data_IF_552446202661
#
_entry.id   IF_552446202661
#
_cell.length_a   1.000
_cell.length_b   1.000
_cell.length_c   1.000
_cell.angle_alpha   90.00
_cell.angle_beta   90.00
_cell.angle_gamma   90.00
#
_symmetry.space_group_name_H-M   'P 1'
#
loop_
_entity.id
_entity.type
_entity.pdbx_description
1 polymer ?
#
# COMPACT_ATOMS: atom_id res chain seq x y z
N UNK A 1 43.97 35.00 28.56
CA UNK A 1 43.62 36.59 28.65
C UNK A 1 42.10 36.87 27.71
N UNK A 2 41.61 37.32 28.65
CA UNK A 2 40.29 37.41 27.67
C UNK A 2 39.79 38.73 27.04
N UNK A 3 38.79 39.07 25.83
CA UNK A 3 37.87 39.98 25.95
C UNK A 3 36.31 39.11 25.12
N UNK A 4 35.60 39.62 25.82
CA UNK A 4 34.18 39.56 26.28
C UNK A 4 34.07 40.88 24.92
N UNK A 5 33.12 40.67 23.93
CA UNK A 5 32.00 41.73 23.45
C UNK A 5 31.25 41.60 23.32
N UNK A 6 30.25 42.42 24.17
CA UNK A 6 28.91 42.63 23.87
C UNK A 6 28.02 43.48 22.99
N UNK A 7 27.70 43.62 22.02
CA UNK A 7 26.40 44.41 21.66
C UNK A 7 24.82 44.91 22.10
N UNK A 8 24.93 46.08 22.53
CA UNK A 8 23.67 46.55 22.38
C UNK A 8 22.26 46.70 21.55
N UNK A 9 21.40 45.77 22.23
CA UNK A 9 19.60 46.61 21.64
C UNK A 9 19.36 47.28 21.51
N UNK A 10 18.87 48.15 20.33
CA UNK A 10 18.37 49.17 20.19
C UNK A 10 17.40 49.27 19.64
N UNK A 11 15.70 49.39 20.61
CA UNK A 11 14.30 49.27 20.37
C UNK A 11 13.96 50.68 19.90
N UNK A 12 13.18 50.67 18.61
CA UNK A 12 12.99 52.48 18.10
C UNK A 12 11.26 52.08 17.96
N UNK A 13 10.70 52.30 18.89
CA UNK A 13 8.96 52.47 18.63
C UNK A 13 8.61 53.60 17.56
N UNK A 14 7.75 53.28 16.74
CA UNK A 14 7.25 54.56 16.12
C UNK A 14 6.01 54.49 16.22
N UNK A 15 5.36 55.42 16.71
CA UNK A 15 3.74 55.48 16.61
C UNK A 15 3.47 56.24 15.81
N UNK A 16 2.63 55.91 14.75
CA UNK A 16 2.10 56.72 13.77
C UNK A 16 0.51 56.96 14.13
N UNK A 17 0.00 57.86 13.94
CA UNK A 17 -1.14 58.45 14.13
C UNK A 17 -1.84 58.82 12.89
N UNK A 18 -2.69 57.62 12.33
CA UNK A 18 -3.68 58.64 11.01
C UNK A 18 -4.84 58.50 11.44
N UNK A 19 -5.30 60.06 10.88
CA UNK A 19 -6.52 60.46 10.57
C UNK A 19 -7.55 59.71 9.70
N UNK A 20 -8.49 59.81 10.32
CA UNK A 20 -9.70 59.10 9.43
C UNK A 20 -10.02 59.90 8.35
N UNK A 21 -10.20 59.59 7.14
CA UNK A 21 -11.16 60.20 6.27
C UNK A 21 -11.86 59.35 5.54
N UNK A 22 -13.98 59.35 5.86
CA UNK A 22 -14.52 58.50 5.29
C UNK A 22 -14.55 59.16 3.68
N UNK A 23 -14.57 57.62 2.88
CA UNK A 23 -14.80 57.63 1.77
C UNK A 23 -16.57 57.24 1.47
N UNK A 24 -17.52 57.55 0.26
CA UNK A 24 -18.94 57.07 0.37
C UNK A 24 -18.67 55.75 -0.30
N UNK A 25 -19.55 54.96 0.32
CA UNK A 25 -19.98 53.82 -0.15
C UNK A 25 -20.92 53.75 -1.39
N UNK A 26 -19.89 52.45 -2.69
CA UNK A 26 -20.76 52.45 -3.94
C UNK A 26 -21.94 51.68 -3.61
N UNK A 27 -23.02 52.25 -3.78
CA UNK A 27 -24.57 51.38 -3.72
C UNK A 27 -24.30 49.98 -4.78
N UNK A 28 -24.05 48.91 -4.18
CA UNK A 28 -24.35 48.02 -4.63
C UNK A 28 -25.17 47.68 -5.63
N UNK A 29 -25.35 47.61 -6.62
CA UNK A 29 -26.36 46.73 -7.75
C UNK A 29 -26.23 45.09 -7.09
N UNK A 30 -27.36 44.64 -6.82
CA UNK A 30 -27.85 43.36 -6.15
C UNK A 30 -27.37 42.53 -7.59
N UNK A 31 -26.22 41.56 -6.82
CA UNK A 31 -25.73 40.45 -7.76
C UNK A 31 -26.85 39.61 -7.94
N UNK A 32 -27.08 38.92 -9.20
CA UNK A 32 -27.75 37.46 -9.49
C UNK A 32 -27.53 36.98 -9.37
N UNK A 33 -27.78 36.21 -8.19
CA UNK A 33 -27.38 34.68 -7.92
C UNK A 33 -27.98 33.38 -8.89
N UNK A 34 -26.73 33.43 -9.80
CA UNK A 34 -26.38 31.60 -10.40
C UNK A 34 -27.96 31.20 -9.32
N UNK A 35 -28.74 30.43 -9.80
CA UNK A 35 -29.02 29.31 -8.71
C UNK A 35 -27.87 28.02 -8.95
N UNK A 36 -27.38 27.48 -7.78
CA UNK A 36 -26.38 26.87 -7.32
C UNK A 36 -26.74 24.89 -8.30
N UNK A 37 -26.17 24.63 -8.82
CA UNK A 37 -26.31 23.20 -9.11
C UNK A 37 -27.17 22.29 -8.69
N UNK A 38 -28.32 22.04 -8.64
CA UNK A 38 -28.46 20.63 -7.95
C UNK A 38 -28.31 19.54 -8.15
N UNK A 39 -27.80 19.39 -6.84
CA UNK A 39 -27.03 18.21 -7.02
C UNK A 39 -27.96 17.07 -7.09
N UNK A 40 -28.05 16.06 -8.36
CA UNK A 40 -28.98 15.02 -8.62
C UNK A 40 -28.62 14.20 -7.62
N UNK A 41 -29.75 13.55 -7.22
CA UNK A 41 -29.59 12.62 -5.89
C UNK A 41 -28.80 11.30 -6.17
N UNK A 42 -27.68 10.92 -5.91
CA UNK A 42 -26.70 9.93 -5.67
C UNK A 42 -27.55 8.62 -5.85
N UNK A 43 -27.65 7.34 -6.13
CA UNK A 43 -28.41 6.59 -6.31
C UNK A 43 -28.30 5.94 -5.19
N UNK A 44 -29.41 5.93 -3.86
CA UNK A 44 -29.28 4.52 -3.11
C UNK A 44 -28.73 3.78 -3.00
N UNK A 45 -27.67 2.98 -3.26
CA UNK A 45 -26.86 2.10 -3.30
C UNK A 45 -27.93 1.30 -2.13
N UNK A 46 -28.16 -0.10 -3.08
CA UNK A 46 -28.98 -1.25 -2.16
C UNK A 46 -28.06 -1.61 -1.16
N UNK A 47 -27.80 -1.81 -0.12
CA UNK A 47 -27.02 -2.40 0.99
C UNK A 47 -26.44 -4.06 0.87
N UNK A 48 -25.06 -4.07 0.12
CA UNK A 48 -24.62 -5.43 0.07
C UNK A 48 -24.85 -6.65 1.19
N UNK A 49 -25.98 -7.31 1.06
CA UNK A 49 -25.72 -7.86 1.91
C UNK A 49 -25.10 -9.53 1.93
N UNK A 50 -24.10 -9.68 1.08
CA UNK A 50 -23.60 -10.93 0.58
C UNK A 50 -22.10 -10.56 1.19
N UNK A 51 -21.52 -11.92 1.23
CA UNK A 51 -20.00 -12.09 1.83
C UNK A 51 -18.72 -10.64 1.19
N UNK A 52 -18.13 -10.31 2.89
CA UNK A 52 -17.19 -9.68 2.19
C UNK A 52 -15.81 -9.38 2.21
N UNK A 53 -14.97 -9.23 2.11
CA UNK A 53 -13.57 -8.77 2.22
C UNK A 53 -13.11 -8.61 4.06
N UNK A 54 -12.54 -9.71 4.59
CA UNK A 54 -12.24 -9.28 6.03
C UNK A 54 -11.06 -8.18 5.94
N UNK A 55 -10.31 -8.06 5.10
CA UNK A 55 -9.17 -7.23 4.44
C UNK A 55 -9.55 -5.83 4.01
N UNK A 56 -10.59 -5.90 3.23
CA UNK A 56 -11.01 -4.22 2.55
C UNK A 56 -12.55 -4.26 2.19
N UNK A 57 -13.26 -5.10 3.32
CA UNK A 57 -14.59 -4.53 3.16
C UNK A 57 -15.86 -4.92 1.72
N UNK A 58 -14.68 -4.69 0.88
CA UNK A 58 -15.34 -5.21 -0.34
C UNK A 58 -16.03 -6.62 -0.62
N UNK A 59 -17.26 -6.79 -1.80
CA UNK A 59 -18.01 -8.01 -2.26
C UNK A 59 -16.56 -8.72 -2.69
N UNK A 60 -16.98 -10.10 -1.94
CA UNK A 60 -15.95 -11.10 -2.70
C UNK A 60 -16.77 -12.68 -2.40
N UNK A 61 -16.01 -13.62 -3.36
CA UNK A 61 -16.49 -14.98 -3.34
C UNK A 61 -16.86 -15.88 -1.60
N UNK A 62 -17.97 -16.34 -1.24
CA UNK A 62 -17.98 -16.91 -0.06
C UNK A 62 -16.51 -17.50 0.31
N UNK A 63 -16.37 -18.67 -0.34
CA UNK A 63 -15.72 -19.28 -0.21
C UNK A 63 -13.83 -18.63 0.25
N UNK A 64 -13.45 -17.72 -0.20
CA UNK A 64 -12.21 -16.82 0.46
C UNK A 64 -12.72 -16.05 1.40
N UNK A 65 -13.63 -16.36 2.09
CA UNK A 65 -14.04 -14.98 3.96
C UNK A 65 -13.33 -15.81 4.78
N UNK A 66 -13.49 -17.07 5.10
CA UNK A 66 -12.85 -18.08 5.94
C UNK A 66 -11.17 -18.26 5.35
N UNK A 67 -10.85 -18.28 4.14
CA UNK A 67 -9.29 -18.60 3.80
C UNK A 67 -8.31 -18.23 4.60
N UNK A 68 -7.03 -18.37 4.62
CA UNK A 68 -5.93 -17.74 5.44
C UNK A 68 -5.61 -16.65 3.79
N UNK A 69 -5.12 -15.88 4.30
CA UNK A 69 -4.92 -14.68 3.08
C UNK A 69 -3.53 -15.14 2.50
N UNK A 70 -2.88 -14.60 1.56
CA UNK A 70 -1.67 -14.74 1.05
C UNK A 70 -1.17 -13.51 1.11
N UNK A 71 0.19 -13.15 1.99
CA UNK A 71 1.17 -11.82 1.79
C UNK A 71 2.04 -12.60 1.43
N UNK A 72 2.31 -11.75 0.09
CA UNK A 72 3.76 -12.04 -0.95
C UNK A 72 5.02 -10.49 -0.79
N UNK A 73 5.82 -11.06 -0.96
CA UNK A 73 6.95 -10.47 -0.77
C UNK A 73 7.40 -9.38 -1.63
N UNK A 74 7.16 -8.00 -1.81
CA UNK A 74 7.42 -7.84 -3.04
C UNK A 74 8.56 -6.61 -3.27
N UNK A 75 9.37 -6.36 -4.42
CA UNK A 75 10.45 -5.82 -4.57
C UNK A 75 9.44 -4.28 -4.39
N UNK A 76 10.69 -3.06 -4.05
CA UNK A 76 10.12 -1.83 -4.48
C UNK A 76 11.05 -0.93 -4.71
N UNK A 77 12.36 -1.27 -5.36
CA UNK A 77 13.48 -0.48 -5.70
C UNK A 77 12.86 0.19 -7.54
N UNK A 78 13.55 1.28 -7.34
CA UNK A 78 13.34 1.92 -8.72
C UNK A 78 13.77 1.17 -9.91
N UNK A 79 15.09 0.43 -10.39
CA UNK A 79 15.41 -0.55 -11.28
C UNK A 79 14.33 -1.72 -11.25
N UNK A 80 13.68 -2.04 -10.21
CA UNK A 80 12.58 -2.88 -11.06
C UNK A 80 11.42 -2.59 -10.53
N UNK A 81 10.96 -1.33 -11.07
CA UNK A 81 9.60 -0.84 -11.69
C UNK A 81 9.31 -0.96 -12.95
N UNK A 82 8.02 -1.27 -13.06
CA UNK A 82 6.86 -1.47 -12.49
C UNK A 82 6.79 -3.04 -11.88
N UNK A 83 6.21 -2.84 -10.92
CA UNK A 83 6.13 -4.14 -10.47
C UNK A 83 4.39 -4.71 -10.72
N UNK A 84 4.59 -5.63 -10.75
CA UNK A 84 3.02 -6.54 -11.18
C UNK A 84 2.19 -6.94 -10.03
N UNK A 85 0.84 -7.08 -10.42
CA UNK A 85 -0.42 -7.60 -9.59
C UNK A 85 -0.68 -6.99 -8.01
N UNK A 86 0.49 -5.78 -8.02
CA UNK A 86 -0.22 -5.15 -6.84
C UNK A 86 -1.14 -4.46 -6.03
N UNK A 87 -1.83 -3.75 -7.72
CA UNK A 87 -3.33 -3.25 -7.36
C UNK A 87 -4.32 -3.98 -7.37
N UNK A 88 -4.12 -5.11 -7.19
CA UNK A 88 -5.55 -6.25 -6.95
C UNK A 88 -5.04 -6.59 -5.21
N UNK A 89 -4.40 -6.08 -4.87
CA UNK A 89 -4.11 -6.63 -3.22
C UNK A 89 -4.63 -5.54 -2.19
N UNK A 90 -5.46 -6.59 -1.50
CA UNK A 90 -6.34 -5.72 -0.38
C UNK A 90 -5.57 -5.01 0.60
N UNK A 91 -4.44 -5.33 1.11
CA UNK A 91 -3.37 -4.36 1.48
C UNK A 91 -2.15 -4.25 0.94
N UNK A 92 -1.62 -3.30 1.26
CA UNK A 92 -0.20 -2.90 1.27
C UNK A 92 0.52 -2.73 2.06
N UNK A 93 1.36 -3.24 2.69
CA UNK A 93 2.54 -2.78 3.98
C UNK A 93 3.43 -2.55 3.18
N UNK A 94 3.97 -0.91 3.16
CA UNK A 94 5.51 -0.27 2.59
C UNK A 94 6.19 -0.04 4.06
N UNK A 95 7.54 -0.89 4.10
CA UNK A 95 8.31 -0.62 5.15
C UNK A 95 9.41 -0.03 4.52
N UNK A 96 10.71 0.64 5.06
CA UNK A 96 12.10 0.70 4.96
C UNK A 96 12.77 -0.50 5.28
N UNK A 97 13.42 -0.74 4.28
CA UNK A 97 14.35 -1.81 4.21
C UNK A 97 15.98 -1.16 4.72
N UNK A 98 16.92 -2.17 3.92
CA UNK A 98 18.50 -1.41 4.19
C UNK A 98 18.35 -0.81 3.06
N UNK A 99 19.15 0.29 3.34
CA UNK A 99 19.67 1.38 2.23
C UNK A 99 19.59 2.32 1.94
N UNK A 100 17.97 2.58 2.96
CA UNK A 100 16.94 3.61 2.81
C UNK A 100 15.92 3.17 1.83
N UNK A 101 15.96 1.96 1.16
CA UNK A 101 15.05 1.15 -0.05
C UNK A 101 13.78 1.09 1.32
N UNK A 102 12.60 1.02 -0.06
CA UNK A 102 11.47 -0.04 0.63
C UNK A 102 11.28 -1.04 -0.22
N UNK A 103 10.61 -2.02 0.91
CA UNK A 103 9.70 -3.47 0.42
C UNK A 103 8.38 -3.46 0.43
N UNK A 104 7.57 -3.96 0.19
CA UNK A 104 6.17 -4.18 0.25
C UNK A 104 5.62 -5.70 0.56
N UNK A 105 4.65 -5.83 1.58
CA UNK A 105 4.37 -7.12 1.26
C UNK A 105 2.36 -6.36 0.88
N UNK A 106 2.44 -7.44 -0.03
CA UNK A 106 1.12 -7.35 -0.70
C UNK A 106 0.21 -8.44 -0.04
N UNK A 107 -0.79 -8.24 0.22
CA UNK A 107 -1.62 -9.28 1.09
C UNK A 107 -3.05 -9.51 0.50
N UNK A 108 -3.11 -10.69 -0.07
CA UNK A 108 -4.61 -10.92 -0.89
C UNK A 108 -5.78 -12.24 -0.09
N UNK A 109 -6.89 -11.29 0.35
CA UNK A 109 -7.97 -12.51 0.92
C UNK A 109 -8.30 -13.24 -0.38
N UNK A 110 -8.49 -12.64 -2.16
CA UNK A 110 -8.88 -13.80 -2.74
C UNK A 110 -7.42 -13.56 -3.89
N UNK A 111 -7.41 -14.60 -4.19
CA UNK A 111 -6.55 -14.53 -5.45
C UNK A 111 -7.41 -15.12 -6.98
N UNK A 112 -8.44 -14.79 -6.94
CA UNK A 112 -9.89 -15.30 -8.12
C UNK A 112 -9.12 -13.85 -8.77
N UNK A 113 -8.89 -14.22 -10.17
CA UNK A 113 -8.90 -13.34 -11.36
C UNK A 113 -7.49 -12.67 -11.36
N UNK A 114 -6.94 -12.63 -10.11
CA UNK A 114 -5.21 -11.97 -10.42
C UNK A 114 -4.23 -12.40 -10.85
N UNK A 115 -3.53 -11.72 -12.23
CA UNK A 115 -2.99 -11.60 -12.86
C UNK A 115 -1.49 -12.39 -12.15
N UNK A 116 -0.51 -11.81 -12.92
CA UNK A 116 1.38 -11.87 -12.73
C UNK A 116 1.35 -11.24 -11.40
N UNK A 117 2.19 -11.82 -10.17
CA UNK A 117 2.48 -11.22 -9.31
C UNK A 117 3.78 -11.12 -8.68
N UNK A 118 4.93 -9.77 -8.80
CA UNK A 118 5.71 -10.44 -8.72
C UNK A 118 6.66 -8.54 -9.26
N UNK A 119 8.05 -8.01 -8.63
CA UNK A 119 8.93 -9.23 -8.41
C UNK A 119 9.24 -9.55 -6.84
N UNK A 120 9.28 -10.41 -6.70
CA UNK A 120 8.88 -11.32 -5.59
C UNK A 120 10.25 -11.44 -4.78
N UNK A 121 10.08 -10.98 -3.35
CA UNK A 121 12.11 -10.17 -2.69
C UNK A 121 11.77 -11.70 -1.67
N UNK A 122 12.77 -10.62 -0.77
CA UNK A 122 13.64 -11.67 0.38
C UNK A 122 12.81 -11.01 1.95
N UNK A 123 12.76 -12.60 2.65
CA UNK A 123 11.65 -12.17 3.99
C UNK A 123 12.69 -11.12 4.90
N UNK A 124 12.61 -10.34 5.59
CA UNK A 124 12.55 -9.79 6.66
C UNK A 124 11.65 -9.94 7.90
N UNK A 125 12.51 -9.98 9.33
CA UNK A 125 11.53 -10.31 10.54
C UNK A 125 10.23 -9.60 10.80
N UNK A 126 10.47 -8.05 10.38
CA UNK A 126 9.32 -7.29 10.40
C UNK A 126 7.91 -7.45 9.39
N UNK A 127 8.28 -7.80 8.76
CA UNK A 127 7.15 -8.38 7.80
C UNK A 127 6.41 -10.02 7.92
N UNK A 128 7.57 -10.88 8.89
CA UNK A 128 7.08 -12.18 9.08
C UNK A 128 6.15 -11.26 10.10
N UNK A 129 5.71 -10.57 11.12
CA UNK A 129 4.88 -10.05 12.19
C UNK A 129 3.70 -9.93 11.48
N UNK A 130 4.09 -8.85 10.38
CA UNK A 130 2.87 -8.35 9.84
C UNK A 130 1.77 -9.68 9.13
N UNK A 131 2.63 -10.53 8.32
CA UNK A 131 1.83 -11.38 8.07
C UNK A 131 1.44 -12.45 8.87
N UNK A 132 1.80 -12.81 9.98
CA UNK A 132 1.60 -13.73 11.49
C UNK A 132 0.36 -12.77 12.09
N UNK A 133 -0.05 -11.37 11.56
CA UNK A 133 -1.33 -10.57 12.42
C UNK A 133 -2.17 -11.09 11.73
N UNK A 134 -1.90 -11.79 10.09
CA UNK A 134 -2.90 -11.99 8.82
C UNK A 134 -3.37 -13.33 9.53
N UNK A 135 -2.38 -13.61 10.22
CA UNK A 135 -2.25 -15.35 10.11
C UNK A 135 -2.17 -15.66 8.42
N UNK A 136 -1.46 -15.24 8.00
CA UNK A 136 -1.22 -15.56 6.55
C UNK A 136 -0.50 -16.62 5.96
N UNK A 137 -0.31 -17.18 4.75
CA UNK A 137 0.37 -18.19 4.07
C UNK A 137 1.69 -16.75 3.33
N UNK A 138 3.10 -16.92 3.90
CA UNK A 138 3.65 -16.34 3.47
C UNK A 138 4.77 -16.44 2.59
N UNK A 139 5.08 -16.23 0.96
CA UNK A 139 5.57 -16.14 -0.01
C UNK A 139 6.62 -15.15 -0.76
N UNK A 140 7.64 -15.56 -0.39
CA UNK A 140 9.29 -14.88 -0.58
C UNK A 140 10.03 -15.89 -1.12
N UNK A 141 11.19 -14.95 -1.56
CA UNK A 141 12.21 -15.32 -2.60
C UNK A 141 13.42 -14.95 -1.77
N UNK A 142 13.93 -15.91 -0.86
CA UNK A 142 15.20 -15.94 -0.08
C UNK A 142 14.75 -14.93 1.19
N UNK A 143 15.75 -14.74 2.17
CA UNK A 143 15.82 -14.14 3.20
C UNK A 143 17.00 -13.58 4.06
N UNK A 144 16.69 -12.99 4.74
CA UNK A 144 17.76 -12.55 5.96
C UNK A 144 17.90 -13.84 6.84
N UNK A 145 19.15 -13.81 7.62
CA UNK A 145 19.47 -15.16 8.24
C UNK A 145 18.74 -14.81 9.49
N UNK A 146 18.36 -13.44 10.27
CA UNK A 146 16.96 -13.31 11.07
C UNK A 146 15.93 -14.00 10.66
N UNK A 147 15.36 -13.13 9.06
CA UNK A 147 14.36 -13.90 8.80
C UNK A 147 13.85 -15.50 8.89
N UNK A 148 15.18 -16.12 8.48
CA UNK A 148 14.99 -17.60 8.46
C UNK A 148 15.29 -17.88 10.17
N UNK A 149 15.56 -17.45 11.07
CA UNK A 149 15.56 -17.91 11.91
C UNK A 149 14.00 -17.67 12.87
N UNK A 150 13.49 -16.31 12.72
CA UNK A 150 11.94 -16.16 12.96
C UNK A 150 11.47 -16.84 12.76
N UNK A 151 11.34 -17.33 11.07
CA UNK A 151 10.57 -18.36 10.43
C UNK A 151 10.03 -19.56 11.39
N UNK A 152 11.44 -19.69 11.39
CA UNK A 152 11.58 -21.42 12.32
C UNK A 152 10.88 -21.58 13.87
N UNK A 153 11.23 -20.08 14.26
CA UNK A 153 11.13 -19.48 15.88
C UNK A 153 9.30 -19.72 16.21
N UNK A 154 8.97 -19.00 15.11
CA UNK A 154 7.21 -18.65 15.34
C UNK A 154 6.71 -19.48 14.49
N UNK A 155 7.06 -20.49 13.60
CA UNK A 155 6.37 -21.77 12.91
C UNK A 155 5.39 -20.86 11.81
N UNK A 156 6.13 -19.60 11.32
CA UNK A 156 5.23 -19.05 9.79
C UNK A 156 5.21 -20.18 8.82
N UNK A 157 3.73 -20.24 8.20
CA UNK A 157 3.89 -21.04 7.13
C UNK A 157 4.64 -20.34 5.88
N UNK A 158 5.82 -20.22 5.62
CA UNK A 158 6.13 -19.31 4.55
C UNK A 158 6.96 -20.42 3.69
N UNK A 159 7.11 -20.25 2.13
CA UNK A 159 6.89 -20.30 1.03
C UNK A 159 8.14 -19.60 0.15
N UNK A 160 9.44 -20.68 0.25
CA UNK A 160 10.71 -19.61 0.07
C UNK A 160 11.32 -20.54 -1.77
N UNK A 161 10.98 -19.30 -2.44
CA UNK A 161 11.14 -19.84 -4.14
C UNK A 161 13.41 -20.14 -4.03
N UNK A 162 13.70 -19.35 -3.35
CA UNK A 162 15.16 -19.55 -3.18
C UNK A 162 15.50 -20.95 -2.89
N UNK A 163 15.21 -20.85 -1.30
CA UNK A 163 15.83 -22.28 -0.45
C UNK A 163 15.08 -23.28 0.07
N UNK A 164 13.47 -23.61 -0.62
CA UNK A 164 12.01 -23.95 -0.80
C UNK A 164 12.38 -24.78 -2.00
N UNK A 165 11.51 -25.86 -2.18
CA UNK A 165 11.03 -26.39 -3.50
C UNK A 165 9.68 -26.32 -4.61
N UNK A 166 9.82 -25.03 -4.31
CA UNK A 166 8.50 -23.98 -4.71
C UNK A 166 9.10 -23.28 -6.18
N UNK A 167 10.03 -23.21 -6.32
CA UNK A 167 10.63 -22.30 -7.76
C UNK A 167 10.53 -23.41 -8.91
N UNK A 168 10.46 -23.09 -10.57
CA UNK A 168 10.37 -23.91 -11.45
C UNK A 168 11.11 -23.22 -12.31
N UNK A 169 11.85 -23.55 -13.44
CA UNK A 169 12.18 -23.42 -14.24
C UNK A 169 11.33 -22.95 -16.04
N UNK A 170 10.35 -23.20 -15.37
CA UNK A 170 9.68 -22.90 -16.89
C UNK A 170 8.52 -22.18 -15.84
N UNK A 171 7.90 -21.27 -16.87
CA UNK A 171 6.80 -20.50 -16.20
C UNK A 171 5.11 -21.21 -15.99
N UNK A 172 4.85 -21.43 -15.04
CA UNK A 172 3.54 -21.86 -14.14
C UNK A 172 4.11 -23.58 -13.94
N UNK A 173 5.42 -23.71 -13.63
CA UNK A 173 5.69 -25.09 -14.00
C UNK A 173 5.80 -25.55 -12.12
N UNK A 174 5.75 -24.42 -11.37
CA UNK A 174 5.64 -24.98 -10.22
C UNK A 174 4.88 -23.22 -9.41
N UNK A 175 5.30 -23.17 -7.84
CA UNK A 175 4.53 -21.92 -7.19
C UNK A 175 5.27 -20.00 -8.19
N UNK A 176 6.38 -20.94 -7.98
CA UNK A 176 7.25 -19.64 -8.64
C UNK A 176 7.88 -19.68 -9.59
N UNK A 177 8.29 -18.64 -10.10
CA UNK A 177 9.59 -18.92 -11.76
C UNK A 177 10.05 -17.78 -12.08
N UNK A 178 10.73 -17.83 -12.62
CA UNK A 178 11.92 -16.55 -13.32
C UNK A 178 10.66 -16.06 -14.56
N UNK A 179 10.48 -14.69 -14.41
CA UNK A 179 9.74 -14.63 -15.73
C UNK A 179 10.68 -14.11 -16.90
N UNK A 180 10.74 -15.07 -18.01
CA UNK A 180 11.32 -14.66 -19.05
C UNK A 180 11.47 -13.46 -19.69
N UNK A 181 10.32 -12.47 -19.84
CA UNK A 181 10.42 -11.23 -19.96
C UNK A 181 11.04 -10.05 -19.40
N UNK A 182 10.83 -10.52 -18.06
CA UNK A 182 11.83 -9.61 -17.01
C UNK A 182 13.59 -10.05 -17.23
N UNK A 183 13.67 -10.99 -17.55
CA UNK A 183 14.72 -11.99 -17.75
C UNK A 183 15.05 -11.01 -18.64
N UNK A 184 14.51 -10.38 -19.88
CA UNK A 184 15.50 -9.99 -20.46
C UNK A 184 16.06 -8.23 -20.58
N UNK A 185 15.57 -7.79 -19.65
CA UNK A 185 15.96 -6.53 -18.88
C UNK A 185 16.33 -5.88 -17.90
N UNK A 186 15.76 -6.87 -16.92
CA UNK A 186 15.95 -6.30 -15.61
C UNK A 186 17.28 -8.05 -14.45
N UNK A 187 18.25 -7.15 -13.78
CA UNK A 187 18.79 -8.08 -13.08
C UNK A 187 18.09 -9.45 -12.49
N UNK A 188 18.68 -10.55 -12.26
CA UNK A 188 18.55 -12.02 -11.91
C UNK A 188 17.39 -11.64 -10.83
N UNK A 189 18.04 -11.25 -10.17
CA UNK A 189 17.07 -10.40 -8.19
C UNK A 189 15.36 -10.38 -8.43
N UNK A 190 15.42 -9.33 -9.51
CA UNK A 190 13.97 -8.94 -10.12
C UNK A 190 13.12 -9.52 -11.26
N UNK A 191 13.38 -10.87 -10.87
CA UNK A 191 12.62 -11.51 -12.08
C UNK A 191 11.60 -12.85 -11.78
N UNK A 192 11.66 -13.25 -9.99
CA UNK A 192 11.11 -13.89 -9.86
C UNK A 192 9.84 -13.25 -9.50
N UNK A 193 8.48 -14.25 -10.02
CA UNK A 193 7.28 -14.10 -9.96
C UNK A 193 6.52 -15.13 -9.75
N UNK A 194 5.06 -15.10 -9.49
CA UNK A 194 4.05 -16.18 -9.24
C UNK A 194 2.41 -15.55 -10.21
N UNK A 195 1.50 -16.22 -9.88
CA UNK A 195 0.58 -15.67 -10.71
C UNK A 195 -1.13 -16.76 -9.64
N UNK A 196 -1.98 -15.45 -9.71
CA UNK A 196 -2.82 -15.99 -8.37
C UNK A 196 -3.31 -17.51 -8.90
N UNK A 197 -3.69 -18.06 -10.09
CA UNK A 197 -3.91 -19.30 -10.51
C UNK A 197 -2.90 -20.43 -10.18
N UNK A 198 -1.31 -20.01 -9.91
CA UNK A 198 -0.38 -21.04 -9.73
C UNK A 198 -0.91 -20.88 -8.08
N UNK A 199 -0.49 -19.83 -7.49
CA UNK A 199 -1.22 -20.40 -5.78
C UNK A 199 -1.96 -20.66 -5.47
N UNK A 200 -3.27 -20.16 -6.25
CA UNK A 200 -4.80 -21.35 -5.90
C UNK A 200 -4.74 -22.96 -6.20
N UNK A 201 -3.98 -23.14 -7.48
CA UNK A 201 -3.72 -24.17 -7.88
C UNK A 201 -2.45 -25.26 -6.95
N UNK A 202 -1.44 -24.47 -6.23
CA UNK A 202 -0.39 -25.36 -5.49
C UNK A 202 -0.81 -25.44 -4.54
N UNK A 203 -1.36 -24.26 -3.60
CA UNK A 203 -1.20 -24.21 -2.52
C UNK A 203 -2.19 -25.74 -1.51
N UNK A 204 -3.08 -25.85 -2.20
CA UNK A 204 -3.76 -27.32 -1.78
C UNK A 204 -3.05 -28.55 -1.62
N UNK A 205 -1.57 -28.48 -2.75
CA UNK A 205 -0.82 -29.72 -2.78
C UNK A 205 0.21 -29.78 -2.16
N UNK A 206 0.05 -28.59 -1.07
CA UNK A 206 1.55 -28.94 0.10
C UNK A 206 1.03 -29.19 1.54
N UNK A 207 0.05 -29.34 1.46
CA UNK A 207 -0.52 -29.77 2.59
C UNK A 207 -0.65 -29.06 4.01
N UNK A 208 -0.46 -27.82 3.29
CA UNK A 208 -0.77 -26.70 4.27
C UNK A 208 -2.15 -26.20 5.11
N UNK A 209 -2.71 -25.76 6.05
CA UNK A 209 -3.87 -25.54 6.39
C UNK A 209 -3.98 -24.11 5.29
N UNK A 210 -5.20 -23.87 4.93
CA UNK A 210 -5.85 -23.22 4.13
C UNK A 210 -6.44 -21.83 4.93
N UNK A 211 -7.30 -22.70 5.63
CA UNK A 211 -8.36 -21.94 6.21
C UNK A 211 -8.18 -21.17 7.90
N UNK A 212 -8.42 -20.57 8.36
CA UNK A 212 -8.12 -19.36 9.66
C UNK A 212 -8.98 -20.89 10.69
N UNK A 213 -8.37 -21.01 11.66
CA UNK A 213 -8.45 -21.71 12.75
C UNK A 213 -9.39 -21.27 13.71
N UNK A 214 -10.45 -21.98 14.42
CA UNK A 214 -11.96 -21.36 14.71
C UNK A 214 -11.55 -20.23 15.98
N UNK A 215 -12.37 -19.13 15.92
CA UNK A 215 -12.18 -18.17 16.57
C UNK A 215 -11.23 -16.83 16.19
N UNK A 216 -10.52 -17.16 15.05
CA UNK A 216 -10.14 -16.66 14.65
C UNK A 216 -10.71 -15.08 14.00
N UNK A 217 -10.45 -13.98 14.20
CA UNK A 217 -10.92 -12.49 13.95
C UNK A 217 -9.99 -11.73 13.12
N UNK A 218 -10.56 -11.21 11.98
CA UNK A 218 -9.63 -10.11 11.47
C UNK A 218 -10.09 -8.61 12.07
N UNK A 219 -9.24 -7.50 12.77
CA UNK A 219 -9.68 -6.59 13.39
C UNK A 219 -9.93 -5.54 12.57
N UNK A 220 -10.37 -5.91 11.34
CA UNK A 220 -10.49 -4.35 10.48
C UNK A 220 -12.14 -4.13 10.63
N UNK A 221 -12.63 -3.44 10.68
CA UNK A 221 -13.54 -2.47 10.77
C UNK A 221 -14.03 -1.47 9.46
N UNK A 222 -15.10 -2.24 8.96
CA UNK A 222 -15.95 -1.05 7.58
C UNK A 222 -16.82 -0.55 8.14
N UNK A 223 -17.07 0.70 7.48
CA UNK A 223 -18.44 1.35 7.16
C UNK A 223 -18.75 1.67 5.63
N UNK A 224 -20.05 1.97 5.42
CA UNK A 224 -20.48 2.74 4.31
C UNK A 224 -20.21 4.20 3.44
N UNK A 225 -20.38 4.76 4.43
CA UNK A 225 -19.43 5.72 4.23
C UNK A 225 -18.38 6.33 5.52
N UNK A 226 -17.22 6.09 4.76
CA UNK A 226 -16.11 6.58 5.70
C UNK A 226 -15.40 7.65 5.32
N UNK A 227 -16.40 8.84 5.22
CA UNK A 227 -15.91 10.45 4.87
C UNK A 227 -15.83 10.99 6.65
N UNK A 228 -14.70 11.21 7.08
CA UNK A 228 -14.30 11.80 8.31
C UNK A 228 -15.40 12.81 9.07
N UNK A 229 -15.47 12.85 10.26
CA UNK A 229 -16.48 13.39 10.82
C UNK A 229 -15.85 15.02 10.99
N UNK A 230 -14.56 15.26 10.69
CA UNK A 230 -13.90 16.27 10.90
C UNK A 230 -12.19 16.02 10.53
N UNK A 231 -11.37 16.70 10.50
CA UNK A 231 -9.81 16.83 10.12
C UNK A 231 -9.94 17.78 9.03
N UNK A 232 -8.36 18.14 9.13
CA UNK A 232 -7.60 18.72 7.70
C UNK A 232 -8.21 18.09 6.53
N UNK A 233 -8.68 18.44 5.59
CA UNK A 233 -8.22 18.44 4.02
C UNK A 233 -6.64 17.79 3.71
N UNK A 234 -6.47 16.48 3.28
CA UNK A 234 -5.35 16.30 2.51
C UNK A 234 -5.25 16.06 1.68
N UNK A 235 -5.33 17.00 0.34
CA UNK A 235 -5.71 16.55 -0.89
C UNK A 235 -4.06 16.21 -1.82
N UNK A 236 -2.99 16.42 -0.88
CA UNK A 236 -1.83 15.47 -1.32
C UNK A 236 -1.16 15.31 -0.16
N UNK A 237 -0.50 14.07 -0.26
CA UNK A 237 0.20 13.92 1.30
C UNK A 237 1.55 13.15 0.94
N UNK A 238 2.60 13.80 1.46
CA UNK A 238 4.02 13.81 0.94
C UNK A 238 4.40 12.76 2.52
N UNK A 239 5.29 11.50 2.37
CA UNK A 239 5.67 10.54 3.15
C UNK A 239 7.10 10.16 2.38
N UNK A 240 8.23 11.39 3.10
CA UNK A 240 9.63 10.84 3.21
C UNK A 240 9.79 9.82 4.08
N UNK A 241 10.26 8.84 3.13
CA UNK A 241 10.55 7.41 3.76
C UNK A 241 11.84 7.23 4.21
N UNK A 242 12.76 8.28 3.48
CA UNK A 242 14.67 8.42 3.19
C UNK A 242 15.02 9.72 2.58
N UNK A 243 16.12 9.55 2.40
CA UNK A 243 16.94 10.16 1.60
C UNK A 243 16.92 10.35 -0.01
N UNK A 244 16.55 8.58 -0.40
CA UNK A 244 16.33 8.42 -1.65
C UNK A 244 15.17 8.00 -1.72
N UNK A 245 14.19 7.52 -0.76
CA UNK A 245 12.89 7.07 -1.31
C UNK A 245 11.31 8.63 -0.37
N UNK A 246 10.62 8.90 -1.67
CA UNK A 246 9.51 9.65 -0.83
C UNK A 246 8.19 9.41 -1.61
N UNK A 247 7.20 8.84 -0.97
CA UNK A 247 6.33 8.44 -1.59
C UNK A 247 5.07 9.90 -1.70
N UNK A 248 4.30 10.14 -2.47
CA UNK A 248 3.03 10.48 -2.54
C UNK A 248 1.97 10.47 -2.92
N UNK A 249 0.87 10.90 -2.66
CA UNK A 249 -0.36 10.57 -2.39
C UNK A 249 -1.55 11.62 -2.48
N UNK A 250 -1.75 12.02 -3.90
CA UNK A 250 -2.46 12.71 -4.42
C UNK A 250 -4.07 12.37 -4.18
N UNK A 251 -5.10 12.61 -4.01
CA UNK A 251 -6.29 12.81 -4.03
C UNK A 251 -6.88 13.27 -5.53
N UNK A 252 -7.51 12.25 -6.02
CA UNK A 252 -8.65 12.70 -7.00
C UNK A 252 -9.91 12.06 -6.44
N UNK A 253 -10.57 12.97 -6.46
CA UNK A 253 -11.92 13.69 -6.11
C UNK A 253 -13.11 12.34 -7.09
N UNK A 254 -12.30 12.49 -8.66
CA UNK A 254 -13.50 12.05 -9.20
C UNK A 254 -13.37 10.39 -9.05
N UNK A 255 -12.78 9.08 -8.66
CA UNK A 255 -12.39 8.03 -8.01
C UNK A 255 -12.32 7.98 -6.63
N UNK A 256 -12.33 9.41 -6.01
CA UNK A 256 -12.85 9.16 -4.63
C UNK A 256 -11.64 8.02 -3.91
N UNK A 257 -10.08 8.08 -4.71
CA UNK A 257 -8.94 7.27 -4.51
C UNK A 257 -8.06 8.68 -4.42
N UNK A 258 -6.82 7.97 -3.81
CA UNK A 258 -5.43 8.80 -4.01
C UNK A 258 -4.59 7.97 -5.17
N UNK A 259 -3.87 8.67 -5.94
CA UNK A 259 -2.79 8.56 -6.91
C UNK A 259 -1.71 8.68 -6.22
N UNK A 260 -0.67 7.53 -6.54
CA UNK A 260 0.31 6.94 -5.89
C UNK A 260 1.54 7.38 -6.69
N UNK A 261 2.47 8.27 -6.30
CA UNK A 261 3.64 8.69 -6.92
C UNK A 261 4.78 8.13 -6.18
N UNK A 262 5.70 7.43 -6.71
CA UNK A 262 7.15 6.79 -6.36
C UNK A 262 8.52 7.49 -6.96
N UNK A 263 9.21 8.04 -6.25
CA UNK A 263 10.71 8.02 -7.24
C UNK A 263 10.38 9.35 -8.15
N UNK A 264 9.37 10.24 -8.16
CA UNK A 264 8.84 11.18 -8.63
C UNK A 264 7.62 11.10 -10.09
N UNK A 265 7.41 9.84 -9.88
CA UNK A 265 6.99 9.09 -11.54
C UNK A 265 5.80 8.49 -10.63
N UNK A 266 4.61 8.41 -11.54
CA UNK A 266 3.59 7.53 -11.33
C UNK A 266 4.14 5.99 -10.81
N UNK A 267 3.43 5.98 -9.93
CA UNK A 267 3.65 3.99 -9.30
C UNK A 267 2.48 3.17 -9.67
N UNK A 268 2.54 2.43 -10.93
CA UNK A 268 1.81 1.95 -11.51
C UNK A 268 1.81 0.20 -10.97
N UNK A 269 0.86 -0.65 -11.94
CA UNK A 269 1.08 -1.84 -11.99
C UNK A 269 1.41 -2.44 -13.02
N UNK A 270 2.24 -2.86 -13.76
CA UNK A 270 2.56 -3.26 -15.10
C UNK A 270 2.09 -5.00 -15.53
N UNK A 271 1.11 -5.73 -14.96
CA UNK A 271 0.42 -6.55 -15.28
C UNK A 271 -1.36 -6.08 -15.66
N UNK A 272 -1.90 -5.11 -15.43
CA UNK A 272 -3.00 -3.84 -15.20
C UNK A 272 -2.59 -3.23 -16.63
#
# INVERSE_FOLDING_TARGET
MAKKVLPAVLALILLLSACGSRLPSPTGTPAHQEPSPTVAPTPESTPYDGPVSPLSGLPMGKEWVNRRPVAIMLNNLKEALPQLGQSQADVIYEVPAEGGITRMLAVYQSLDGVGKIGSIRSARPYYLELALGHDAIYIHAGGSEDAYAKIRQWGVTALDGVNGPYMSNSENGNLMWRDPERRKSYSLEHTVVTTGTSIIERLPTYGLRLEHEDGYRCQMNFVEDGTPAGGAEAPRITVPVSHYKTGVFTYDPDSRLYRVEEYGEPYVDGDS
#
